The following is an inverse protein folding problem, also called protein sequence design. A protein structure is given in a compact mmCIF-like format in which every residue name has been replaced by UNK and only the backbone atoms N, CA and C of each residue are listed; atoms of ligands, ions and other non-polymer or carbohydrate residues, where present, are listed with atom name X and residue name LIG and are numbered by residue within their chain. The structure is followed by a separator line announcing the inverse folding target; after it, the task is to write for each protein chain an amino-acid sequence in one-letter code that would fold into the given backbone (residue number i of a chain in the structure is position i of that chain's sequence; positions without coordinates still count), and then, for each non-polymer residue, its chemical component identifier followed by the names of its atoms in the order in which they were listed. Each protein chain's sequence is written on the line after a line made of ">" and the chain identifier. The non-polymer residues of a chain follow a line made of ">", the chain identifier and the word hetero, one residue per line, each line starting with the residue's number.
data_IF_649433775982
#
_entry.id   IF_649433775982
#
_cell.length_a   1.000
_cell.length_b   1.000
_cell.length_c   1.000
_cell.angle_alpha   90.00
_cell.angle_beta   90.00
_cell.angle_gamma   90.00
#
_symmetry.space_group_name_H-M   'P 1'
#
loop_
_entity.id
_entity.type
_entity.pdbx_description
1 polymer ?
#
# COMPACT_ATOMS: atom_id res chain seq x y z
N UNK A 1 -17.11 34.44 -22.82
CA UNK A 1 -16.04 35.43 -22.56
C UNK A 1 -16.81 36.78 -22.69
N UNK A 2 -17.13 37.46 -21.73
CA UNK A 2 -18.05 39.01 -21.89
C UNK A 2 -16.72 39.71 -22.50
N UNK A 3 -16.57 40.35 -23.67
CA UNK A 3 -15.72 41.25 -24.01
C UNK A 3 -15.23 42.40 -22.63
N UNK A 4 -14.61 42.08 -22.08
CA UNK A 4 -14.38 44.22 -21.26
C UNK A 4 -14.12 43.82 -19.60
N UNK A 5 -13.50 42.92 -18.85
CA UNK A 5 -13.18 42.48 -17.73
C UNK A 5 -12.22 42.07 -17.41
N UNK A 6 -11.21 42.88 -16.65
CA UNK A 6 -9.99 43.17 -16.07
C UNK A 6 -9.64 41.69 -16.16
N UNK A 7 -8.68 41.38 -16.82
CA UNK A 7 -8.56 39.56 -16.90
C UNK A 7 -7.50 39.53 -14.80
N UNK A 8 -7.57 40.38 -14.36
CA UNK A 8 -6.75 40.53 -12.86
C UNK A 8 -7.71 40.79 -12.30
N UNK A 9 -9.26 41.11 -12.14
CA UNK A 9 -10.32 41.26 -11.65
C UNK A 9 -10.64 40.26 -10.87
N UNK A 10 -10.97 39.11 -11.02
CA UNK A 10 -11.45 37.75 -10.23
C UNK A 10 -9.63 37.31 -9.19
N UNK A 11 -8.14 37.80 -9.09
CA UNK A 11 -7.33 37.71 -8.31
C UNK A 11 -7.91 38.61 -7.56
N UNK A 12 -7.97 39.82 -8.14
CA UNK A 12 -8.27 40.80 -6.78
C UNK A 12 -9.32 40.87 -6.05
N UNK A 13 -10.53 39.93 -6.47
CA UNK A 13 -11.77 39.73 -5.73
C UNK A 13 -11.39 38.75 -4.83
N UNK A 14 -10.63 37.57 -4.81
CA UNK A 14 -9.73 36.80 -3.59
C UNK A 14 -8.99 37.12 -2.43
N UNK A 15 -7.99 38.26 -3.27
CA UNK A 15 -7.09 38.63 -2.32
C UNK A 15 -8.13 39.55 -1.38
N UNK A 16 -9.20 40.11 -1.72
CA UNK A 16 -9.64 41.02 -0.35
C UNK A 16 -10.57 40.01 0.21
N UNK A 17 -10.96 38.80 -0.14
CA UNK A 17 -11.56 37.85 0.60
C UNK A 17 -10.41 37.51 1.98
N UNK A 18 -9.14 36.70 1.06
CA UNK A 18 -7.69 36.53 2.11
C UNK A 18 -7.47 37.69 2.81
N UNK A 19 -7.96 38.42 2.34
CA UNK A 19 -6.96 39.99 3.43
C UNK A 19 -8.12 40.12 4.74
N UNK A 20 -9.93 39.91 4.34
CA UNK A 20 -10.67 39.83 5.48
C UNK A 20 -10.37 38.61 5.98
N UNK A 21 -9.79 38.14 5.89
CA UNK A 21 -9.54 36.80 6.85
C UNK A 21 -7.99 36.85 8.09
N UNK A 22 -7.50 37.83 7.11
CA UNK A 22 -6.16 38.01 7.90
C UNK A 22 -5.04 36.87 7.06
N UNK A 23 -5.16 36.87 5.99
CA UNK A 23 -4.31 35.39 5.52
C UNK A 23 -3.97 36.74 4.10
N UNK A 24 -2.34 37.04 3.85
CA UNK A 24 -1.92 37.14 3.21
C UNK A 24 -2.12 36.98 1.17
N UNK A 25 -1.86 38.33 0.94
CA UNK A 25 -2.35 38.22 -0.92
C UNK A 25 -1.49 37.20 -1.69
N UNK A 26 -2.05 36.69 -2.32
CA UNK A 26 -1.05 35.91 -3.77
C UNK A 26 -1.22 36.60 -5.01
N UNK A 27 -0.32 36.41 -5.75
CA UNK A 27 -0.03 37.05 -6.77
C UNK A 27 -0.93 36.58 -8.10
N UNK A 28 -0.97 37.24 -8.99
CA UNK A 28 -2.47 37.08 -10.51
C UNK A 28 -1.29 35.57 -10.88
N UNK A 29 -0.04 35.18 -10.86
CA UNK A 29 0.65 33.73 -11.65
C UNK A 29 0.27 32.90 -10.67
N UNK A 30 0.07 32.75 -9.69
CA UNK A 30 -0.55 31.82 -8.57
C UNK A 30 -2.00 31.78 -8.83
N UNK A 31 -2.97 32.63 -8.85
CA UNK A 31 -4.24 32.61 -9.09
C UNK A 31 -5.19 31.57 -10.59
N UNK A 32 -3.96 32.16 -11.49
CA UNK A 32 -4.23 31.66 -12.50
C UNK A 32 -3.43 29.96 -12.73
N UNK A 33 -2.27 30.10 -12.17
CA UNK A 33 -1.69 27.98 -11.98
C UNK A 33 -3.16 27.62 -11.11
N UNK A 34 -3.46 28.30 -10.24
CA UNK A 34 -3.92 27.22 -9.16
C UNK A 34 -5.74 27.15 -9.57
N UNK A 35 -6.28 28.66 -10.28
CA UNK A 35 -7.61 28.48 -10.04
C UNK A 35 -8.46 29.30 -11.94
N UNK A 36 -7.02 29.15 -12.87
CA UNK A 36 -7.57 29.80 -14.29
C UNK A 36 -8.40 28.71 -14.88
N UNK A 37 -9.14 27.66 -14.52
CA UNK A 37 -9.85 26.87 -15.28
C UNK A 37 -11.67 26.39 -14.09
N UNK A 38 -11.42 27.15 -12.69
CA UNK A 38 -12.21 27.26 -11.72
C UNK A 38 -13.59 27.69 -12.34
N UNK A 39 -14.49 27.45 -12.70
CA UNK A 39 -15.52 27.87 -12.02
C UNK A 39 -16.20 28.38 -10.73
N UNK A 40 -15.70 29.37 -9.97
CA UNK A 40 -15.93 29.90 -8.78
C UNK A 40 -18.01 29.79 -8.56
N UNK A 41 -18.45 29.83 -9.25
CA UNK A 41 -20.23 29.25 -8.98
C UNK A 41 -20.11 27.63 -8.48
N UNK A 42 -19.11 27.13 -8.94
CA UNK A 42 -19.27 25.73 -8.14
C UNK A 42 -17.81 25.60 -7.40
N UNK A 43 -18.70 25.49 -5.79
CA UNK A 43 -17.88 25.71 -4.70
C UNK A 43 -17.01 24.46 -4.12
N UNK A 44 -17.35 23.33 -4.72
CA UNK A 44 -16.56 21.90 -4.81
C UNK A 44 -15.51 21.98 -6.00
N UNK A 45 -15.43 22.47 -6.74
CA UNK A 45 -13.99 22.43 -7.85
C UNK A 45 -13.33 23.62 -6.58
N UNK A 46 -13.54 24.78 -6.56
CA UNK A 46 -12.81 25.85 -5.45
C UNK A 46 -12.19 25.14 -4.06
N UNK A 47 -12.94 24.57 -3.58
CA UNK A 47 -12.21 23.45 -2.46
C UNK A 47 -11.26 22.36 -3.07
N UNK A 48 -11.73 21.77 -4.56
CA UNK A 48 -10.43 20.96 -4.63
C UNK A 48 -9.13 21.26 -5.01
N UNK A 49 -9.19 22.44 -5.90
CA UNK A 49 -8.30 23.62 -5.89
C UNK A 49 -7.44 23.81 -4.52
N UNK A 50 -8.60 23.95 -4.16
CA UNK A 50 -7.40 24.80 -2.65
C UNK A 50 -6.82 23.64 -2.01
N UNK A 51 -7.51 21.93 -1.97
CA UNK A 51 -6.74 21.09 -1.30
C UNK A 51 -5.52 20.26 -2.14
N UNK A 52 -5.81 20.77 -3.49
CA UNK A 52 -4.49 20.55 -4.25
C UNK A 52 -3.46 21.18 -3.72
N UNK A 53 -4.06 22.30 -3.93
CA UNK A 53 -2.59 23.37 -3.24
C UNK A 53 -1.91 23.01 -1.57
N UNK A 54 -3.03 22.90 -0.64
CA UNK A 54 -2.72 22.32 0.35
C UNK A 54 -1.96 21.25 0.34
N UNK A 55 -2.18 20.09 -0.74
CA UNK A 55 -1.54 19.27 -0.66
C UNK A 55 0.03 19.34 -1.55
N UNK A 56 0.36 19.83 -2.38
CA UNK A 56 1.32 20.85 -3.00
C UNK A 56 2.31 21.01 -1.52
N UNK A 57 1.28 21.77 -1.10
CA UNK A 57 2.65 22.54 0.19
C UNK A 57 3.05 21.20 1.25
N UNK A 58 2.16 20.46 1.28
CA UNK A 58 2.57 19.28 2.24
C UNK A 58 3.88 18.06 1.67
N UNK A 59 3.29 18.17 0.32
CA UNK A 59 4.73 17.71 -0.63
C UNK A 59 6.03 18.25 -0.43
N UNK A 60 5.91 19.24 -1.02
CA UNK A 60 7.04 20.38 -1.20
C UNK A 60 8.21 20.66 0.28
N UNK A 61 6.62 20.62 1.35
CA UNK A 61 7.28 21.79 2.50
C UNK A 61 6.99 20.84 3.92
N UNK A 62 6.04 20.19 3.80
CA UNK A 62 5.96 19.31 5.17
C UNK A 62 4.94 19.80 5.68
N UNK A 63 4.71 21.82 5.24
CA UNK A 63 3.83 22.10 6.34
C UNK A 63 3.50 23.78 5.14
N UNK A 64 1.83 23.78 5.04
CA UNK A 64 1.12 24.24 4.80
C UNK A 64 1.52 25.54 5.08
N UNK A 65 1.53 26.49 6.04
CA UNK A 65 1.96 27.77 5.95
C UNK A 65 2.85 28.60 5.48
N UNK A 66 4.05 27.29 6.05
CA UNK A 66 5.43 27.67 4.99
C UNK A 66 4.86 27.89 3.84
N UNK A 67 4.73 26.23 3.02
CA UNK A 67 4.52 25.92 1.65
C UNK A 67 3.44 27.29 1.12
N UNK A 68 2.60 27.86 1.91
CA UNK A 68 1.14 28.92 1.25
C UNK A 68 2.86 30.38 1.00
N UNK A 69 3.33 30.38 2.48
CA UNK A 69 4.19 31.17 2.30
C UNK A 69 5.20 31.56 1.17
N UNK A 70 5.98 30.17 1.05
CA UNK A 70 6.64 30.33 -0.42
C UNK A 70 6.33 30.43 -1.67
N UNK A 71 5.07 29.65 -2.08
CA UNK A 71 4.17 29.64 -3.17
C UNK A 71 3.21 30.65 -3.75
N UNK A 72 2.57 31.57 -2.56
CA UNK A 72 2.03 32.66 -2.94
C UNK A 72 2.36 33.55 -3.53
N UNK A 73 3.29 34.11 -3.78
CA UNK A 73 4.36 34.76 -4.63
C UNK A 73 5.40 34.35 -5.60
N UNK A 74 4.87 34.53 -6.93
CA UNK A 74 6.56 34.37 -7.99
C UNK A 74 6.60 32.98 -8.73
N UNK A 75 7.09 32.56 -9.74
CA UNK A 75 6.86 31.95 -10.67
C UNK A 75 7.13 30.23 -10.52
N UNK A 76 7.91 30.22 -9.07
CA UNK A 76 8.03 28.49 -8.28
C UNK A 76 6.72 27.70 -8.68
N UNK A 77 5.18 28.47 -8.69
CA UNK A 77 4.14 27.58 -8.14
C UNK A 77 3.83 26.43 -9.79
N UNK A 78 4.40 27.57 -10.36
CA UNK A 78 3.66 26.44 -12.01
C UNK A 78 4.23 25.51 -12.40
N UNK A 79 5.76 25.46 -11.98
CA UNK A 79 6.82 24.56 -11.97
C UNK A 79 6.31 22.99 -11.02
N UNK A 80 6.18 23.53 -9.82
CA UNK A 80 5.63 23.07 -8.83
C UNK A 80 4.03 21.80 -9.27
N UNK A 81 3.14 22.70 -9.60
CA UNK A 81 1.90 22.35 -9.93
C UNK A 81 1.60 21.30 -11.27
N UNK A 82 2.52 21.57 -11.94
CA UNK A 82 2.52 21.00 -13.49
C UNK A 82 2.79 19.34 -12.74
N UNK A 83 4.22 19.46 -11.71
CA UNK A 83 5.02 18.40 -11.36
C UNK A 83 3.67 17.52 -10.60
N UNK A 84 2.76 18.01 -9.87
CA UNK A 84 1.94 16.94 -9.32
C UNK A 84 0.49 17.17 -9.62
N UNK A 85 0.20 17.76 -10.35
CA UNK A 85 -1.07 18.04 -10.87
C UNK A 85 -1.02 18.18 -12.20
N UNK A 86 -0.48 17.45 -13.35
CA UNK A 86 -0.23 17.25 -14.71
C UNK A 86 -1.49 17.41 -15.43
N UNK A 87 -1.71 17.61 -16.74
CA UNK A 87 -2.80 17.97 -17.14
C UNK A 87 -3.03 16.46 -18.19
N UNK A 88 -4.67 16.20 -18.23
CA UNK A 88 -4.94 14.79 -18.63
C UNK A 88 -4.02 14.48 -20.09
N UNK A 89 -3.46 15.13 -20.85
CA UNK A 89 -2.41 14.92 -21.58
C UNK A 89 -0.90 14.28 -20.89
N UNK A 90 -0.82 15.20 -20.27
CA UNK A 90 0.81 14.94 -19.75
C UNK A 90 0.93 13.48 -18.99
N UNK A 91 -0.18 13.62 -17.95
CA UNK A 91 -0.24 12.40 -17.33
C UNK A 91 -0.77 11.03 -18.32
N UNK A 92 -1.14 10.84 -19.53
CA UNK A 92 -0.86 9.60 -20.35
C UNK A 92 0.18 9.81 -21.14
N UNK A 93 0.98 10.90 -20.92
CA UNK A 93 2.29 10.77 -21.60
C UNK A 93 3.08 10.06 -20.44
N UNK A 94 2.88 10.38 -18.80
CA UNK A 94 3.82 10.16 -18.42
C UNK A 94 3.70 8.00 -18.21
N UNK A 95 2.37 8.08 -18.15
CA UNK A 95 2.02 6.82 -18.15
C UNK A 95 2.07 6.07 -19.34
N UNK A 96 2.66 5.83 -20.38
CA UNK A 96 2.98 6.12 -21.29
C UNK A 96 4.87 5.42 -21.41
N UNK A 97 5.38 6.26 -21.02
CA UNK A 97 6.67 6.29 -20.85
C UNK A 97 6.97 5.28 -19.68
N UNK A 98 5.99 4.98 -18.98
CA UNK A 98 6.25 3.85 -17.65
C UNK A 98 5.96 2.63 -18.43
N UNK A 99 4.64 2.51 -18.85
CA UNK A 99 4.49 1.21 -20.08
C UNK A 99 5.34 0.97 -21.09
N UNK A 100 6.13 1.58 -21.84
CA UNK A 100 7.42 1.07 -22.35
C UNK A 100 8.82 0.92 -21.89
N UNK A 101 8.49 0.67 -20.52
CA UNK A 101 10.12 0.69 -19.72
C UNK A 101 10.49 -1.09 -20.02
N UNK A 102 11.34 -1.16 -20.01
CA UNK A 102 11.76 -2.82 -20.25
C UNK A 102 11.79 -3.42 -18.51
N UNK A 103 10.86 -4.77 -18.62
CA UNK A 103 11.07 -4.99 -16.92
C UNK A 103 12.15 -5.64 -16.59
N UNK A 104 12.51 -4.88 -15.21
CA UNK A 104 14.05 -5.66 -14.86
C UNK A 104 14.31 -7.04 -15.13
N UNK A 105 15.58 -7.49 -15.72
CA UNK A 105 16.46 -8.72 -15.92
C UNK A 105 16.86 -9.30 -14.64
N UNK A 106 16.63 -10.46 -14.89
CA UNK A 106 17.34 -11.17 -13.51
C UNK A 106 16.72 -11.49 -11.63
N UNK A 107 15.69 -10.35 -11.77
CA UNK A 107 14.41 -10.92 -10.54
C UNK A 107 14.25 -12.58 -10.85
N UNK A 108 14.24 -13.25 -9.68
CA UNK A 108 13.62 -14.55 -9.69
C UNK A 108 12.51 -14.21 -8.35
N UNK A 109 11.72 -14.59 -9.05
CA UNK A 109 10.06 -15.05 -7.64
C UNK A 109 10.74 -15.95 -7.14
N UNK A 110 10.27 -15.31 -5.80
CA UNK A 110 10.05 -16.34 -5.00
C UNK A 110 8.50 -16.43 -4.51
N UNK A 111 7.95 -18.03 -4.25
CA UNK A 111 7.02 -18.01 -4.09
C UNK A 111 6.24 -17.50 -2.84
N UNK A 112 5.10 -16.40 -2.07
CA UNK A 112 4.84 -15.87 -0.49
C UNK A 112 4.87 -17.11 0.42
N UNK A 113 5.06 -18.58 -0.04
CA UNK A 113 4.49 -19.17 1.21
C UNK A 113 5.99 -20.08 1.40
N UNK A 114 7.28 -19.40 0.59
CA UNK A 114 8.46 -19.41 0.71
C UNK A 114 9.43 -18.24 0.91
N UNK A 115 8.72 -17.14 1.31
CA UNK A 115 9.33 -15.18 1.89
C UNK A 115 9.97 -15.88 3.65
N UNK A 116 9.14 -16.58 3.75
CA UNK A 116 9.80 -16.59 5.44
C UNK A 116 11.28 -16.75 5.49
N UNK A 117 11.25 -18.19 4.56
CA UNK A 117 13.03 -18.52 4.72
C UNK A 117 13.93 -17.40 3.94
N UNK A 118 13.27 -16.55 3.97
CA UNK A 118 14.28 -15.28 3.46
C UNK A 118 14.75 -14.45 5.16
N UNK A 119 13.94 -14.44 6.29
CA UNK A 119 14.09 -13.64 7.21
C UNK A 119 14.48 -14.99 8.04
N UNK A 120 14.91 -14.13 9.34
CA UNK A 120 15.18 -14.53 10.39
C UNK A 120 14.54 -15.87 11.11
N UNK A 121 13.20 -16.03 10.63
CA UNK A 121 12.27 -17.70 10.54
C UNK A 121 13.06 -18.55 9.82
N UNK A 122 13.97 -18.63 8.98
CA UNK A 122 13.95 -19.89 8.06
C UNK A 122 14.88 -20.77 9.16
N UNK A 123 15.69 -20.66 10.12
CA UNK A 123 15.81 -21.72 11.25
C UNK A 123 15.13 -22.08 12.29
N UNK A 124 14.87 -22.54 13.26
CA UNK A 124 13.91 -23.10 13.91
C UNK A 124 12.38 -22.87 13.90
N UNK A 125 12.05 -21.96 13.25
CA UNK A 125 10.53 -21.48 12.65
C UNK A 125 10.48 -22.18 11.79
N UNK A 126 11.08 -23.31 10.42
CA UNK A 126 11.18 -23.83 9.64
C UNK A 126 10.52 -25.04 9.51
N UNK A 127 10.83 -26.27 10.85
CA UNK A 127 10.33 -26.92 11.24
C UNK A 127 8.62 -26.75 11.84
N UNK A 128 8.90 -25.51 12.58
CA UNK A 128 7.34 -25.14 13.09
C UNK A 128 6.40 -25.24 12.10
N UNK A 129 6.79 -24.33 11.00
CA UNK A 129 5.60 -24.32 10.11
C UNK A 129 5.84 -25.09 8.84
N UNK A 130 6.54 -26.24 8.85
CA UNK A 130 6.50 -27.90 8.27
C UNK A 130 5.80 -28.26 8.95
N UNK A 131 5.71 -28.30 10.59
CA UNK A 131 4.58 -28.81 11.29
C UNK A 131 3.29 -28.95 11.28
N UNK A 132 3.16 -27.41 11.12
CA UNK A 132 1.87 -26.69 11.14
C UNK A 132 1.40 -26.84 9.58
N UNK A 133 2.08 -27.00 8.67
CA UNK A 133 1.36 -27.30 7.12
C UNK A 133 1.30 -28.76 7.55
N UNK A 134 1.76 -29.44 7.91
CA UNK A 134 1.47 -31.14 7.36
C UNK A 134 0.08 -31.22 8.20
N UNK A 135 0.40 -30.61 9.82
CA UNK A 135 -1.23 -30.72 10.10
C UNK A 135 -2.44 -30.19 9.63
N UNK A 136 -2.03 -29.10 8.55
CA UNK A 136 -3.50 -28.38 8.43
C UNK A 136 -3.31 -29.24 6.83
N UNK A 137 -2.14 -29.87 6.12
CA UNK A 137 -2.92 -31.10 5.12
C UNK A 137 -3.76 -31.70 5.46
N UNK A 138 -3.29 -32.28 6.30
CA UNK A 138 -4.06 -33.60 7.18
C UNK A 138 -5.95 -33.28 7.20
N UNK A 139 -5.88 -31.84 7.22
CA UNK A 139 -7.11 -31.44 7.76
C UNK A 139 -8.11 -31.22 6.18
N UNK A 140 -7.75 -30.49 5.29
CA UNK A 140 -7.46 -30.20 4.22
C UNK A 140 -7.89 -31.29 3.62
N UNK A 141 -7.15 -32.34 3.39
CA UNK A 141 -7.77 -33.56 2.50
C UNK A 141 -9.01 -34.32 3.12
N UNK A 142 -8.99 -34.20 4.23
CA UNK A 142 -10.53 -34.25 5.27
C UNK A 142 -11.41 -33.80 4.85
N UNK A 143 -11.13 -32.96 5.01
CA UNK A 143 -12.46 -31.72 4.66
C UNK A 143 -12.47 -31.70 3.15
N UNK A 144 -11.78 -31.78 2.21
CA UNK A 144 -12.36 -32.42 1.03
C UNK A 144 -12.83 -33.59 0.61
N UNK A 145 -12.46 -34.45 1.16
CA UNK A 145 -12.87 -35.86 1.24
C UNK A 145 -14.34 -35.96 1.67
N UNK A 146 -14.88 -34.99 2.97
CA UNK A 146 -15.97 -34.96 3.02
C UNK A 146 -16.90 -33.72 2.62
N UNK A 147 -16.27 -33.12 1.56
CA UNK A 147 -17.01 -32.12 0.99
C UNK A 147 -17.98 -30.83 1.85
N UNK A 148 -16.23 -30.05 2.15
CA UNK A 148 -16.98 -29.36 3.47
C UNK A 148 -16.87 -27.96 2.41
N UNK A 149 -18.17 -27.14 2.84
CA UNK A 149 -18.66 -26.09 2.19
C UNK A 149 -18.15 -24.52 2.37
N UNK A 150 -17.94 -25.17 4.14
CA UNK A 150 -17.67 -23.21 4.98
C UNK A 150 -16.86 -23.64 5.60
N UNK A 151 -16.49 -22.08 6.79
CA UNK A 151 -15.21 -22.19 7.46
C UNK A 151 -15.89 -22.78 8.37
N UNK A 152 -17.13 -23.06 9.01
CA UNK A 152 -17.50 -23.51 10.53
C UNK A 152 -17.69 -25.22 9.98
N UNK A 153 -17.86 -25.70 9.18
CA UNK A 153 -17.53 -27.25 8.80
C UNK A 153 -15.80 -27.75 8.95
N UNK A 154 -15.31 -26.64 8.34
CA UNK A 154 -14.40 -26.94 8.04
C UNK A 154 -13.80 -27.21 9.40
N UNK A 155 -14.01 -26.05 10.61
CA UNK A 155 -13.87 -26.01 12.20
C UNK A 155 -14.03 -27.41 12.70
N UNK A 156 -15.35 -27.60 12.04
CA UNK A 156 -15.57 -29.41 12.81
C UNK A 156 -14.88 -30.12 12.84
N UNK A 157 -14.55 -30.54 11.30
CA UNK A 157 -13.40 -31.23 11.06
C UNK A 157 -12.12 -31.03 11.32
N UNK A 158 -11.44 -30.05 11.55
CA UNK A 158 -10.20 -29.58 12.32
C UNK A 158 -10.80 -30.22 13.95
N UNK A 159 -11.75 -29.55 14.93
CA UNK A 159 -11.70 -30.49 16.22
C UNK A 159 -12.20 -31.41 16.50
N UNK A 160 -12.48 -32.17 15.19
CA UNK A 160 -12.74 -33.77 14.87
C UNK A 160 -11.07 -34.53 15.02
N UNK A 161 -10.30 -33.70 14.56
CA UNK A 161 -8.61 -33.79 14.74
C UNK A 161 -8.01 -33.40 15.93
N UNK A 162 -8.48 -32.73 16.76
CA UNK A 162 -8.32 -32.12 18.39
C UNK A 162 -7.27 -30.90 17.97
N UNK A 163 -7.83 -30.10 17.19
CA UNK A 163 -7.11 -28.80 16.59
C UNK A 163 -8.16 -27.81 16.96
N UNK A 164 -8.57 -27.37 17.87
CA UNK A 164 -9.06 -26.19 18.49
C UNK A 164 -8.98 -24.95 17.67
N UNK A 165 -8.01 -25.08 17.34
CA UNK A 165 -7.37 -23.05 16.88
C UNK A 165 -6.81 -23.38 15.64
N UNK A 166 -7.63 -23.31 14.73
CA UNK A 166 -7.64 -23.66 13.14
C UNK A 166 -7.12 -22.29 12.73
N UNK A 167 -7.58 -21.24 13.34
CA UNK A 167 -6.94 -20.03 12.84
C UNK A 167 -5.55 -19.44 13.07
N UNK A 168 -5.47 -20.15 14.34
CA UNK A 168 -4.16 -19.80 14.70
C UNK A 168 -2.85 -21.04 13.76
N UNK A 169 -3.18 -22.07 13.74
CA UNK A 169 -2.41 -23.31 12.74
C UNK A 169 -2.37 -22.46 11.22
N UNK A 170 -3.71 -21.90 10.62
CA UNK A 170 -3.47 -21.41 9.32
C UNK A 170 -2.37 -19.83 9.31
N UNK A 171 -2.12 -19.19 10.38
CA UNK A 171 -1.34 -17.98 10.67
C UNK A 171 0.20 -18.68 11.16
N UNK A 172 0.47 -19.80 11.67
CA UNK A 172 1.23 -20.57 11.76
C UNK A 172 1.98 -21.28 10.42
N UNK A 173 1.18 -21.75 10.04
CA UNK A 173 1.59 -22.25 7.96
C UNK A 173 2.23 -21.10 7.37
N UNK A 174 1.45 -19.92 7.35
CA UNK A 174 2.27 -18.90 6.97
C UNK A 174 1.99 -19.30 5.13
N UNK A 175 0.50 -19.59 5.09
CA UNK A 175 -0.75 -19.90 3.34
C UNK A 175 -0.56 -18.26 3.00
N UNK A 176 -0.06 -18.19 1.91
CA UNK A 176 -1.44 -17.26 0.99
C UNK A 176 -2.76 -17.61 1.29
N UNK A 177 -3.76 -16.60 1.08
CA UNK A 177 -5.21 -16.64 1.01
C UNK A 177 -6.01 -17.40 1.72
N UNK A 178 -5.21 -17.42 3.28
CA UNK A 178 -6.32 -18.25 4.35
C UNK A 178 -7.47 -17.75 4.36
N UNK A 179 -7.44 -15.88 3.86
CA UNK A 179 -8.75 -15.23 4.21
C UNK A 179 -10.02 -15.75 3.57
N UNK A 180 -9.63 -16.04 2.31
CA UNK A 180 -10.53 -16.54 1.34
C UNK A 180 -11.98 -17.64 2.09
N UNK A 181 -10.82 -18.70 2.99
CA UNK A 181 -11.82 -19.52 4.17
C UNK A 181 -13.04 -19.08 4.60
N UNK A 182 -12.79 -17.97 5.71
CA UNK A 182 -13.93 -16.57 6.04
C UNK A 182 -14.85 -15.87 5.09
N UNK A 183 -13.99 -15.33 3.82
CA UNK A 183 -14.69 -14.95 2.66
C UNK A 183 -14.95 -15.07 1.71
N UNK A 184 -15.15 -16.67 1.26
CA UNK A 184 -15.22 -16.85 -0.28
C UNK A 184 -15.38 -15.75 -1.36
N UNK A 185 -16.20 -15.01 -1.04
CA UNK A 185 -16.51 -13.48 -1.92
C UNK A 185 -15.74 -12.61 -1.86
N UNK A 186 -14.39 -12.73 -1.53
CA UNK A 186 -13.77 -11.32 -0.83
C UNK A 186 -13.25 -10.84 -1.75
N UNK A 187 -13.04 -10.40 -2.41
CA UNK A 187 -12.19 -9.77 -3.92
C UNK A 187 -10.48 -9.90 -3.80
N UNK A 188 -10.26 -10.51 -2.41
CA UNK A 188 -8.55 -9.63 -2.15
C UNK A 188 -7.72 -10.40 -3.15
N UNK A 189 -7.89 -10.93 -4.31
CA UNK A 189 -6.79 -11.50 -4.95
C UNK A 189 -7.40 -11.62 -5.99
N UNK A 190 -8.50 -10.67 -6.62
CA UNK A 190 -8.59 -10.51 -8.76
C UNK A 190 -9.30 -11.73 -9.03
N UNK A 191 -10.29 -12.81 -7.89
CA UNK A 191 -10.70 -14.23 -8.47
C UNK A 191 -12.35 -13.60 -8.48
N UNK A 192 -12.70 -13.98 -9.55
CA UNK A 192 -14.32 -13.92 -9.26
C UNK A 192 -14.98 -14.84 -7.97
N UNK A 193 -15.99 -15.37 -7.80
CA UNK A 193 -16.24 -15.84 -6.83
C UNK A 193 -15.70 -17.72 -6.43
N UNK A 194 -15.09 -17.88 -6.27
CA UNK A 194 -14.11 -19.34 -5.79
C UNK A 194 -15.03 -20.08 -4.88
N UNK A 195 -15.65 -21.35 -5.56
CA UNK A 195 -16.44 -22.48 -4.31
C UNK A 195 -15.01 -22.81 -3.43
N UNK A 196 -15.73 -23.51 -2.87
CA UNK A 196 -15.05 -23.42 -0.99
C UNK A 196 -13.72 -24.79 -1.13
N UNK A 197 -14.28 -25.36 -2.30
CA UNK A 197 -13.02 -26.84 -2.54
C UNK A 197 -12.15 -25.61 -3.48
N UNK A 198 -12.21 -25.26 -4.31
CA UNK A 198 -11.11 -24.56 -5.21
C UNK A 198 -9.98 -24.28 -3.89
N UNK A 199 -10.67 -23.41 -3.05
CA UNK A 199 -10.00 -22.60 -1.92
C UNK A 199 -9.54 -23.35 -1.48
N UNK A 200 -10.14 -24.28 -0.37
CA UNK A 200 -9.00 -25.50 0.14
C UNK A 200 -7.80 -26.02 -1.17
N UNK A 201 -8.07 -26.63 -2.22
CA UNK A 201 -7.01 -26.74 -3.37
C UNK A 201 -5.75 -26.33 -3.20
N UNK A 202 -6.22 -25.08 -3.67
CA UNK A 202 -5.29 -23.75 -3.48
C UNK A 202 -4.48 -23.24 -2.47
N UNK A 203 -5.00 -23.78 -1.34
CA UNK A 203 -4.50 -23.90 0.24
C UNK A 203 -3.06 -25.30 0.44
N UNK A 204 -3.95 -25.98 -0.29
CA UNK A 204 -3.41 -27.72 0.08
C UNK A 204 -2.25 -27.40 -0.78
N UNK A 205 -2.38 -27.12 -2.01
CA UNK A 205 -0.96 -26.40 -3.11
C UNK A 205 -0.22 -25.99 -2.58
N UNK A 206 -0.23 -24.70 -1.45
CA UNK A 206 0.16 -23.86 -1.01
C UNK A 206 1.33 -24.33 0.67
N UNK A 207 0.65 -25.67 0.32
CA UNK A 207 1.43 -26.84 2.41
C UNK A 207 2.59 -27.13 2.03
N UNK A 208 3.73 -26.78 1.05
CA UNK A 208 4.57 -27.45 0.70
C UNK A 208 5.74 -27.08 2.07
N UNK A 209 6.86 -28.23 2.07
CA UNK A 209 7.75 -28.62 2.98
C UNK A 209 8.65 -27.31 2.65
N UNK A 210 9.20 -26.89 3.76
CA UNK A 210 10.17 -26.07 3.37
C UNK A 210 11.33 -26.92 3.60
N UNK A 211 12.44 -27.84 3.02
CA UNK A 211 13.75 -28.20 3.87
C UNK A 211 14.94 -27.06 3.28
N UNK A 212 16.45 -27.71 4.12
CA UNK A 212 17.28 -26.56 3.75
C UNK A 212 17.94 -27.05 2.49
N UNK A 213 17.68 -27.20 1.58
CA UNK A 213 17.57 -27.07 0.07
C UNK A 213 17.14 -25.80 -0.28
N UNK A 214 15.37 -25.83 0.21
CA UNK A 214 14.67 -25.16 -0.45
C UNK A 214 15.12 -23.78 0.32
N UNK A 215 15.58 -23.81 1.22
CA UNK A 215 16.10 -22.32 2.30
C UNK A 215 17.07 -21.81 1.37
N UNK A 216 18.05 -22.77 1.11
CA UNK A 216 19.08 -22.52 0.26
C UNK A 216 18.51 -21.81 -0.97
N UNK A 217 18.06 -22.64 -2.13
CA UNK A 217 17.48 -22.45 -2.75
C UNK A 217 16.86 -20.30 -2.82
N UNK A 218 16.16 -20.49 -2.07
CA UNK A 218 14.79 -18.77 -1.53
C UNK A 218 16.39 -18.25 -1.11
N UNK A 219 17.08 -18.39 -0.98
CA UNK A 219 18.56 -17.74 -0.17
C UNK A 219 19.46 -17.08 -0.91
N UNK A 220 19.13 -18.36 -2.08
CA UNK A 220 20.16 -17.66 -3.37
C UNK A 220 19.69 -16.92 -4.64
N UNK A 221 17.88 -16.92 -4.82
CA UNK A 221 17.61 -16.45 -5.54
C UNK A 221 17.15 -14.89 -4.39
N UNK A 222 17.10 -14.80 -3.43
CA UNK A 222 17.38 -13.59 -2.46
C UNK A 222 18.30 -12.49 -2.55
N UNK A 223 19.76 -13.46 -2.87
CA UNK A 223 20.79 -12.28 -2.83
C UNK A 223 20.73 -12.57 -4.34
N UNK A 224 20.34 -13.22 -4.85
CA UNK A 224 20.17 -12.40 -6.25
C UNK A 224 19.22 -11.01 -6.92
N UNK A 225 18.38 -11.19 -6.12
CA UNK A 225 17.16 -10.12 -6.22
C UNK A 225 17.53 -8.91 -5.97
N UNK A 226 18.57 -9.16 -4.86
CA UNK A 226 19.46 -8.07 -3.72
C UNK A 226 20.16 -7.26 -4.84
N UNK A 227 20.89 -7.95 -5.63
CA UNK A 227 22.04 -7.80 -6.50
C UNK A 227 21.61 -6.80 -7.49
N UNK A 228 20.08 -7.27 -8.49
CA UNK A 228 19.16 -6.79 -9.20
C UNK A 228 18.87 -5.59 -8.97
N UNK A 229 18.14 -5.15 -7.78
CA UNK A 229 17.80 -3.86 -7.29
C UNK A 229 19.13 -3.16 -6.74
N UNK A 230 20.02 -3.21 -6.47
CA UNK A 230 21.23 -2.33 -6.46
C UNK A 230 21.61 -2.18 -7.87
N UNK A 231 21.70 -3.02 -8.45
CA UNK A 231 22.22 -2.61 -10.34
C UNK A 231 20.96 -2.05 -11.12
N UNK A 232 19.04 -1.96 -10.75
CA UNK A 232 18.66 -1.21 -11.55
C UNK A 232 18.80 0.18 -11.49
N UNK A 233 18.19 0.92 -12.96
CA UNK A 233 18.95 2.28 -12.84
C UNK A 233 17.57 2.97 -12.55
N UNK A 234 16.41 2.98 -12.35
CA UNK A 234 15.20 3.32 -11.46
C UNK A 234 14.49 1.98 -10.65
N UNK A 235 14.10 2.97 -9.69
CA UNK A 235 13.41 2.67 -8.26
C UNK A 235 11.69 3.37 -8.38
N UNK A 236 10.74 3.42 -8.93
CA UNK A 236 9.80 4.52 -8.85
C UNK A 236 9.04 3.97 -7.40
N UNK A 237 9.06 2.67 -6.59
CA UNK A 237 8.51 2.80 -5.50
C UNK A 237 8.91 1.68 -4.24
N UNK A 238 9.54 2.41 -3.03
CA UNK A 238 9.81 1.04 -1.87
C UNK A 238 8.17 0.39 -1.29
N UNK A 239 8.52 -0.74 -1.33
CA UNK A 239 7.36 -0.71 -0.06
C UNK A 239 7.64 -1.44 1.02
N UNK A 240 7.07 -0.66 2.48
CA UNK A 240 7.68 -0.68 3.59
C UNK A 240 6.86 -1.48 4.45
N UNK A 241 7.61 -2.79 4.81
CA UNK A 241 6.35 -3.75 5.35
C UNK A 241 7.17 -4.64 6.58
N UNK A 242 6.64 -5.12 7.34
CA UNK A 242 7.14 -5.81 8.42
C UNK A 242 7.27 -7.26 8.08
N UNK A 243 8.11 -8.04 8.48
CA UNK A 243 8.76 -9.14 8.14
C UNK A 243 8.82 -10.43 9.57
N UNK A 244 8.39 -9.68 10.67
CA UNK A 244 8.45 -10.28 11.46
C UNK A 244 7.65 -11.42 11.62
N UNK A 245 6.16 -12.01 11.34
CA UNK A 245 5.81 -12.89 11.42
C UNK A 245 5.27 -13.72 10.13
N UNK A 246 4.93 -15.02 9.93
CA UNK A 246 5.13 -15.94 8.36
C UNK A 246 3.73 -15.27 8.11
N UNK A 247 2.61 -14.33 8.50
CA UNK A 247 1.50 -13.97 7.50
C UNK A 247 2.04 -12.48 7.06
N UNK A 248 2.99 -11.62 7.81
CA UNK A 248 3.37 -10.38 7.67
C UNK A 248 3.76 -10.41 5.53
N UNK A 249 4.92 -12.09 5.49
CA UNK A 249 4.91 -12.27 3.81
C UNK A 249 4.32 -12.37 3.51
N UNK A 250 3.27 -13.28 3.54
CA UNK A 250 2.38 -13.80 2.50
C UNK A 250 0.90 -12.41 2.18
N UNK A 251 0.96 -11.85 3.07
CA UNK A 251 -0.05 -10.51 3.53
C UNK A 251 0.41 -9.46 1.78
N UNK A 252 2.13 -9.13 2.60
CA UNK A 252 2.50 -8.29 1.74
C UNK A 252 2.89 -8.89 0.30
N UNK A 253 3.06 -9.63 -0.13
CA UNK A 253 3.33 -10.67 -1.28
C UNK A 253 1.86 -10.24 -1.92
N UNK A 254 0.78 -11.02 -1.59
CA UNK A 254 -0.40 -10.37 -2.03
C UNK A 254 -0.51 -9.52 -2.43
N UNK A 255 -0.84 -8.42 -1.21
CA UNK A 255 -0.70 -6.81 -1.72
C UNK A 255 0.03 -6.76 -2.85
N UNK A 256 1.75 -6.84 -3.14
CA UNK A 256 1.98 -6.31 -4.08
C UNK A 256 1.84 -6.66 -5.59
N UNK A 257 1.05 -7.97 -6.21
CA UNK A 257 0.37 -9.27 -6.76
C UNK A 257 -0.96 -8.05 -7.45
N UNK A 258 -1.40 -7.81 -6.57
CA UNK A 258 -2.59 -7.08 -6.62
C UNK A 258 -2.17 -5.22 -7.04
N UNK A 259 -1.54 -5.04 -6.58
CA UNK A 259 -1.16 -3.62 -6.91
C UNK A 259 -0.54 -3.42 -8.06
N UNK A 260 0.81 -4.63 -7.95
CA UNK A 260 1.80 -4.29 -9.24
C UNK A 260 1.21 -5.13 -10.38
N UNK A 261 0.43 -6.14 -10.20
CA UNK A 261 0.31 -7.20 -11.69
C UNK A 261 -1.28 -7.28 -11.82
N UNK A 262 -1.62 -6.90 -11.07
CA UNK A 262 -3.60 -7.36 -11.00
C UNK A 262 -4.49 -5.98 -11.72
N UNK A 263 -4.15 -4.99 -10.57
CA UNK A 263 -4.61 -3.78 -10.79
C UNK A 263 -4.72 -2.86 -11.83
N UNK A 264 -4.83 -1.10 -11.68
CA UNK A 264 -4.54 -0.23 -12.54
C UNK A 264 -2.68 -0.09 -13.00
N UNK A 265 -1.89 0.00 -11.51
CA UNK A 265 -1.02 -0.02 -12.30
C UNK A 265 0.35 -1.06 -12.78
N UNK A 266 -0.90 -2.12 -13.17
CA UNK A 266 -0.15 -3.40 -13.80
C UNK A 266 -0.11 -2.56 -15.24
N UNK A 267 -0.53 -2.06 -15.83
CA UNK A 267 -0.47 -1.39 -17.04
C UNK A 267 1.27 -0.79 -17.43
N UNK A 268 1.65 0.06 -15.71
CA UNK A 268 2.57 0.95 -16.06
C UNK A 268 3.81 0.30 -15.36
N UNK A 269 3.85 -1.10 -15.68
CA UNK A 269 5.19 -1.41 -15.44
C UNK A 269 5.81 -0.69 -14.46
N UNK A 270 5.70 -0.64 -13.37
CA UNK A 270 6.50 0.35 -12.34
C UNK A 270 7.25 -0.64 -11.76
N UNK A 271 9.01 -0.04 -11.62
CA UNK A 271 9.91 -0.54 -11.04
C UNK A 271 9.40 -0.54 -9.70
N UNK A 272 9.54 -1.35 -8.75
CA UNK A 272 9.47 -1.59 -7.22
C UNK A 272 10.82 -2.11 -6.51
N UNK A 273 10.91 -1.87 -5.09
CA UNK A 273 11.60 -2.65 -4.32
C UNK A 273 10.50 -3.23 -3.08
N UNK A 274 10.68 -4.65 -3.48
CA UNK A 274 9.72 -5.52 -2.46
C UNK A 274 11.41 -6.66 -1.18
N UNK A 275 11.32 -5.51 -0.40
CA UNK A 275 12.58 -5.80 1.11
C UNK A 275 12.07 -7.54 1.34
N UNK A 276 10.71 -8.26 0.49
CA UNK A 276 10.78 -9.51 1.56
C UNK A 276 11.62 -10.27 0.59
N UNK A 277 11.74 -9.94 -0.93
CA UNK A 277 12.36 -10.57 -2.16
C UNK A 277 13.66 -10.51 -2.05
N UNK A 278 14.18 -9.59 -1.02
CA UNK A 278 15.41 -9.62 -0.74
C UNK A 278 16.21 -9.92 -0.08
N UNK A 279 17.27 -10.92 -0.13
CA UNK A 279 17.99 -11.60 0.95
C UNK A 279 19.82 -10.82 1.16
N UNK A 280 19.82 -10.84 2.38
CA UNK A 280 21.74 -10.44 2.80
C UNK A 280 21.88 -11.29 4.21
N UNK A 281 22.80 -12.42 4.39
CA UNK A 281 23.09 -12.94 5.53
C UNK A 281 23.45 -11.77 6.44
N UNK A 282 24.15 -10.96 6.44
CA UNK A 282 23.97 -9.78 7.57
C UNK A 282 22.82 -8.90 7.58
N UNK A 283 22.63 -8.75 8.68
CA UNK A 283 21.61 -7.92 8.72
C UNK A 283 21.72 -6.33 8.42
N UNK A 284 22.93 -5.62 8.89
CA UNK A 284 23.48 -4.17 8.77
C UNK A 284 23.65 -4.20 7.23
N UNK A 285 23.95 -4.95 6.40
CA UNK A 285 24.08 -4.62 5.06
C UNK A 285 22.53 -5.04 4.45
N UNK A 286 21.68 -5.50 4.89
CA UNK A 286 20.02 -5.95 4.81
C UNK A 286 19.46 -4.27 5.15
N UNK A 287 19.66 -3.90 5.75
CA UNK A 287 19.54 -2.50 6.31
C UNK A 287 20.08 -1.32 5.49
N UNK A 288 21.08 -1.33 4.92
CA UNK A 288 22.06 -0.42 4.16
C UNK A 288 20.93 -0.60 3.01
N UNK A 289 20.94 -2.10 2.31
CA UNK A 289 20.17 -2.39 1.25
C UNK A 289 18.83 -1.31 1.57
N UNK A 290 18.29 -1.23 2.67
CA UNK A 290 16.69 -0.79 2.37
C UNK A 290 16.95 0.88 2.32
N UNK A 291 17.81 1.16 2.80
CA UNK A 291 18.45 3.25 3.04
C UNK A 291 18.64 3.18 2.17
N UNK A 292 19.37 2.48 0.99
CA UNK A 292 19.84 2.98 -0.49
C UNK A 292 18.30 2.91 -1.38
N UNK A 293 17.44 1.83 -1.47
CA UNK A 293 16.54 1.59 -1.97
C UNK A 293 15.49 2.46 -1.24
N UNK A 294 15.07 2.91 -0.28
CA UNK A 294 14.38 4.48 0.16
C UNK A 294 15.18 5.65 -0.30
N UNK A 295 16.27 5.51 -0.52
CA UNK A 295 17.20 6.59 -1.11
C UNK A 295 16.79 6.84 -2.39
N UNK A 296 16.81 5.48 -3.16
CA UNK A 296 16.47 5.80 -4.93
C UNK A 296 15.34 6.06 -5.19
N UNK A 297 14.65 5.25 -4.31
CA UNK A 297 12.74 5.22 -4.85
C UNK A 297 12.41 6.29 -4.57
N UNK A 298 11.33 6.57 -6.13
CA UNK A 298 10.50 8.58 -5.94
C UNK A 298 9.38 8.02 -4.75
N UNK A 299 9.07 7.35 -4.27
CA UNK A 299 8.11 6.98 -3.40
C UNK A 299 7.95 6.29 -2.14
N UNK A 300 7.26 5.73 -1.39
CA UNK A 300 7.69 4.94 -0.19
C UNK A 300 5.66 4.66 -0.22
N UNK A 301 5.34 3.28 -0.57
CA UNK A 301 4.32 2.47 0.05
C UNK A 301 4.42 2.08 1.39
N UNK A 302 4.03 2.38 2.84
CA UNK A 302 3.65 1.78 3.89
C UNK A 302 2.36 1.17 4.20
N UNK A 303 2.76 0.13 4.28
CA UNK A 303 1.83 -0.95 4.54
C UNK A 303 1.55 -1.19 6.01
N UNK A 304 0.43 -0.37 6.58
CA UNK A 304 0.10 -0.43 8.14
C UNK A 304 -0.59 -1.98 8.53
N UNK A 305 -0.07 -2.59 9.44
CA UNK A 305 -0.09 -3.58 9.85
C UNK A 305 -0.48 -3.55 11.36
N UNK A 306 -1.15 -5.10 11.95
CA UNK A 306 -1.56 -4.86 13.31
C UNK A 306 -0.83 -4.53 14.75
N UNK A 307 0.57 -4.51 14.19
CA UNK A 307 2.27 -3.92 14.93
C UNK A 307 2.67 -3.52 14.16
N UNK A 308 2.52 -1.81 14.56
CA UNK A 308 3.71 -1.34 13.50
C UNK A 308 5.21 -1.24 14.40
N UNK A 309 6.19 -1.10 13.37
CA UNK A 309 7.38 -1.26 14.13
C UNK A 309 8.36 -0.03 13.69
N UNK A 310 9.29 0.11 14.78
CA UNK A 310 10.29 1.31 14.73
C UNK A 310 10.98 1.61 13.53
N UNK A 311 11.32 0.42 12.76
CA UNK A 311 12.16 0.32 11.67
C UNK A 311 10.98 1.08 10.67
N UNK A 312 9.55 0.54 10.40
CA UNK A 312 9.31 0.91 9.48
C UNK A 312 8.47 2.07 9.52
N UNK A 313 8.18 2.93 10.92
CA UNK A 313 8.44 4.35 11.07
C UNK A 313 9.24 5.41 10.82
N UNK A 314 10.72 4.41 10.82
CA UNK A 314 11.53 5.61 10.50
C UNK A 314 11.92 5.22 9.13
N UNK A 315 11.55 4.22 8.02
CA UNK A 315 11.59 4.35 7.03
C UNK A 315 10.50 5.47 6.17
N UNK A 316 9.47 5.42 6.76
CA UNK A 316 8.52 6.48 6.53
C UNK A 316 8.88 8.12 6.49
N UNK A 317 9.69 8.07 7.57
CA UNK A 317 10.13 9.53 8.67
C UNK A 317 11.25 9.24 7.52
N UNK A 318 12.23 9.15 7.20
CA UNK A 318 13.35 9.02 6.16
C UNK A 318 12.81 9.47 4.65
N UNK A 319 11.58 8.93 4.44
CA UNK A 319 11.34 8.63 3.11
C UNK A 319 10.88 10.26 2.76
N UNK A 320 10.18 11.05 3.81
CA UNK A 320 9.95 12.47 4.09
C UNK A 320 10.56 13.30 4.26
N UNK A 321 11.21 13.05 5.38
CA UNK A 321 13.11 13.45 5.24
C UNK A 321 13.79 14.18 3.71
N UNK A 322 13.48 13.23 2.51
CA UNK A 322 14.28 13.31 1.40
C UNK A 322 13.38 13.99 0.64
N UNK A 323 12.26 14.70 1.10
CA UNK A 323 10.81 15.21 0.50
C UNK A 323 9.93 14.32 -0.83
N UNK A 324 10.31 13.05 -0.14
CA UNK A 324 9.13 11.87 -1.02
C UNK A 324 8.29 11.73 -0.50
N UNK A 325 7.05 11.76 -1.33
CA UNK A 325 5.44 10.97 -1.03
C UNK A 325 5.52 9.87 -0.16
N UNK A 326 4.99 9.55 1.30
CA UNK A 326 4.74 8.26 1.57
C UNK A 326 3.40 8.15 1.26
N UNK A 327 2.98 6.91 0.54
CA UNK A 327 1.68 6.49 0.72
C UNK A 327 1.17 5.43 2.12
N UNK A 328 0.21 6.02 2.79
CA UNK A 328 -0.09 5.19 4.14
C UNK A 328 -1.08 4.46 3.32
N UNK A 329 -0.46 2.51 3.46
CA UNK A 329 -1.50 1.87 2.76
C UNK A 329 -2.32 1.00 3.91
N UNK A 330 -3.64 1.15 4.18
CA UNK A 330 -4.41 0.54 5.49
C UNK A 330 -5.38 -0.88 4.79
N UNK A 331 -4.96 -1.78 5.09
CA UNK A 331 -5.52 -2.96 4.38
C UNK A 331 -7.65 -2.44 4.46
N UNK A 332 -8.27 -2.76 3.78
CA UNK A 332 -9.57 -2.73 4.09
C UNK A 332 -10.18 -4.55 3.81
N UNK A 333 -10.23 -5.20 5.03
CA UNK A 333 -10.31 -6.71 4.50
C UNK A 333 -11.80 -6.90 4.43
N UNK A 334 -12.64 -5.65 4.97
CA UNK A 334 -14.10 -6.24 5.13
C UNK A 334 -14.89 -5.22 4.77
N UNK A 335 -14.50 -4.45 4.12
CA UNK A 335 -14.96 -2.94 3.16
C UNK A 335 -16.94 -3.08 2.58
N UNK A 336 -16.42 -4.34 1.91
CA UNK A 336 -17.89 -4.79 1.70
C UNK A 336 -18.73 -5.71 2.43
N UNK A 337 -18.38 -5.81 3.43
CA UNK A 337 -19.61 -6.23 4.39
C UNK A 337 -20.46 -4.93 4.65
N UNK A 338 -21.67 -5.12 4.51
CA UNK A 338 -22.42 -4.17 4.93
C UNK A 338 -22.63 -3.24 6.02
N UNK A 339 -22.52 -4.10 7.08
CA UNK A 339 -22.43 -3.79 8.57
C UNK A 339 -21.03 -3.13 8.94
N UNK A 340 -19.80 -2.92 8.29
CA UNK A 340 -18.86 -2.45 8.70
C UNK A 340 -18.41 -1.17 7.51
N UNK A 341 -19.46 -0.80 5.92
CA UNK A 341 -19.31 0.28 5.78
C UNK A 341 -19.19 1.22 6.51
N UNK A 342 -20.47 1.84 7.57
CA UNK A 342 -20.44 3.07 8.71
C UNK A 342 -19.40 2.90 9.14
N UNK A 343 -18.52 1.87 9.76
CA UNK A 343 -17.39 2.22 10.12
C UNK A 343 -16.54 2.39 9.07
N UNK A 344 -15.87 1.95 8.23
CA UNK A 344 -14.86 2.23 6.90
C UNK A 344 -14.88 3.86 6.52
N UNK A 345 -16.63 4.22 5.89
CA UNK A 345 -16.84 5.44 5.89
C UNK A 345 -16.51 6.75 7.27
N UNK A 346 -16.90 6.29 8.74
CA UNK A 346 -16.07 6.47 9.61
C UNK A 346 -14.93 7.25 9.51
N UNK A 347 -13.85 6.28 9.13
CA UNK A 347 -12.04 6.55 9.24
C UNK A 347 -12.32 7.24 7.89
N UNK A 348 -12.76 7.14 6.62
CA UNK A 348 -12.78 8.31 5.97
C UNK A 348 -12.59 9.16 6.07
N UNK A 349 -13.91 9.91 6.56
CA UNK A 349 -14.41 11.26 7.26
C UNK A 349 -13.21 11.48 8.53
N UNK A 350 -12.69 10.56 9.51
CA UNK A 350 -11.93 10.68 10.11
C UNK A 350 -10.15 11.57 10.03
N UNK A 351 -9.76 11.33 8.71
CA UNK A 351 -8.76 11.75 8.32
C UNK A 351 -9.07 13.21 7.45
N UNK A 352 -10.09 13.63 7.45
CA UNK A 352 -10.23 15.37 7.46
C UNK A 352 -11.35 16.00 8.63
N UNK A 353 -10.95 15.64 9.75
CA UNK A 353 -12.05 15.86 11.15
C UNK A 353 -10.57 15.64 12.41
N UNK A 354 -10.78 16.90 13.13
CA UNK A 354 -9.51 16.91 14.40
C UNK A 354 -10.02 15.75 15.01
N UNK A 355 -8.87 15.29 15.53
CA UNK A 355 -8.73 13.63 16.10
C UNK A 355 -9.74 13.30 17.36
N UNK A 356 -10.30 14.59 17.69
CA UNK A 356 -11.42 14.29 19.34
C UNK A 356 -12.24 14.18 18.44
N UNK A 357 -13.01 14.76 17.63
CA UNK A 357 -14.00 14.27 16.88
C UNK A 357 -14.26 13.60 16.44
N UNK A 358 -12.80 12.68 15.82
CA UNK A 358 -13.31 11.56 15.10
C UNK A 358 -13.52 10.27 15.98
N UNK A 359 -12.34 10.80 17.03
CA UNK A 359 -12.50 9.72 17.97
C UNK A 359 -14.35 9.53 18.92
N UNK A 360 -14.70 10.64 18.70
CA UNK A 360 -16.23 10.69 19.04
C UNK A 360 -17.05 9.79 18.17
N UNK A 361 -16.94 10.43 16.57
CA UNK A 361 -17.76 9.72 15.64
C UNK A 361 -17.62 8.36 15.64
N UNK A 362 -16.34 7.34 15.84
CA UNK A 362 -15.84 6.30 16.39
C UNK A 362 -16.69 5.56 17.04
N UNK A 363 -16.58 6.15 18.53
CA UNK A 363 -16.95 5.67 19.46
C UNK A 363 -18.71 5.80 19.48
N UNK A 364 -19.55 6.73 19.21
CA UNK A 364 -20.92 6.59 18.69
C UNK A 364 -21.12 5.78 17.49
N UNK A 365 -20.48 5.17 16.87
CA UNK A 365 -20.70 4.12 15.16
C UNK A 365 -20.46 2.81 16.32
N UNK A 366 -19.56 2.52 17.49
CA UNK A 366 -19.66 1.35 18.36
C UNK A 366 -20.83 0.90 19.25
N UNK A 367 -21.63 1.72 19.63
CA UNK A 367 -22.54 1.92 19.92
C UNK A 367 -24.03 1.09 19.47
N UNK A 368 -24.18 0.61 18.47
CA UNK A 368 -25.33 -0.12 18.02
C UNK A 368 -24.90 -1.50 17.42
#
# INVERSE_FOLDING_TARGET
>A
MKQGMDPRAPCDLLNRLLLSLGISPVSVEFFDTVFSEVDFQNLEQVRQNVDNFRTLCMLEYGNFRYGYKQLRQGNLIEDRWKQYFPSAAEARERSRKLSQRPEPSGLVSISGSQLFSLGYLAGEYAQKINDARKKLLEIIDRAIAKGVVDFGKLQGVAEEMEEKKLTTLFAKAGIPGTEMLMYPDLPLFGGGRKNYTDILLSIRENCVTVDEDAIARAQQAGIQNARTYMAMHDIDVYVATSMRDPLHFTSNWAFIQRLFHQGDLAAWRMHYFDPTQAYLQDRIQKGLLECLMIKRARLSVYNAQEGDTFGKDSEAGVTLAQRKPVIVYVARLFEELPELRGFYNGIDEGARVERDRFVEHVVKIKGC
#
